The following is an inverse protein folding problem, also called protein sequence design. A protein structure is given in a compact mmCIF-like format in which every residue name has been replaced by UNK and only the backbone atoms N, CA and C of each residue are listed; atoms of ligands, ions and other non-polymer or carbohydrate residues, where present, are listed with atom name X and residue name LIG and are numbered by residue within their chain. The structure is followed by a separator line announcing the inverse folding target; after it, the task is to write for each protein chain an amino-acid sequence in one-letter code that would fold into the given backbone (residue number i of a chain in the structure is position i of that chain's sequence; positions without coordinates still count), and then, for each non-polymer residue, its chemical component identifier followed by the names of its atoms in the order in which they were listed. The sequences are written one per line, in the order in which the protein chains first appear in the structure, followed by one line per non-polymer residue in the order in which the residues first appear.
data_IF_082847724259
#
_entry.id   IF_082847724259
#
_cell.length_a   1.000
_cell.length_b   1.000
_cell.length_c   1.000
_cell.angle_alpha   90.00
_cell.angle_beta   90.00
_cell.angle_gamma   90.00
#
_symmetry.space_group_name_H-M   'P 1'
#
loop_
_entity.id
_entity.type
_entity.pdbx_description
1 polymer ?
#
# COMPACT_ATOMS: atom_id res chain seq x y z
N UNK A 1 17.87 0.86 22.34
CA UNK A 1 17.53 -0.01 21.40
C UNK A 1 15.94 0.41 20.39
N UNK A 2 15.04 0.68 20.77
CA UNK A 2 13.88 1.07 20.07
C UNK A 2 14.18 2.44 18.90
N UNK A 3 15.01 3.19 19.47
CA UNK A 3 15.22 4.88 18.68
C UNK A 3 16.62 4.30 16.94
N UNK A 4 16.81 2.81 17.36
CA UNK A 4 17.52 2.95 16.32
C UNK A 4 17.06 1.98 14.88
N UNK A 5 16.13 1.51 15.35
CA UNK A 5 15.61 0.52 14.42
C UNK A 5 14.24 1.36 13.30
N UNK A 6 13.25 2.58 14.60
CA UNK A 6 12.68 3.19 13.89
C UNK A 6 13.35 4.33 12.82
N UNK A 7 14.51 4.67 13.50
CA UNK A 7 15.26 5.38 12.22
C UNK A 7 16.28 5.06 11.19
N UNK A 8 16.11 3.45 11.44
CA UNK A 8 16.44 2.17 10.33
C UNK A 8 15.51 2.26 9.30
N UNK A 9 14.13 2.28 9.86
CA UNK A 9 13.22 2.18 8.19
C UNK A 9 12.88 3.50 7.52
N UNK A 10 12.97 4.57 8.29
CA UNK A 10 12.95 5.86 7.98
C UNK A 10 14.05 6.17 7.21
N UNK A 11 15.42 5.99 7.65
CA UNK A 11 16.48 5.77 6.50
C UNK A 11 16.94 5.00 5.25
N UNK A 12 16.00 3.83 5.47
CA UNK A 12 16.04 2.94 4.01
C UNK A 12 14.86 3.59 3.28
N UNK A 13 13.66 4.04 3.45
CA UNK A 13 12.87 5.40 2.44
C UNK A 13 13.59 6.34 1.93
N UNK A 14 14.60 7.06 2.51
CA UNK A 14 14.70 8.22 2.65
C UNK A 14 16.35 8.02 1.45
N UNK A 15 16.89 7.12 1.82
CA UNK A 15 17.95 6.50 1.18
C UNK A 15 17.63 6.17 -0.16
N UNK A 16 16.85 5.51 -0.16
CA UNK A 16 16.11 4.96 -1.21
C UNK A 16 15.38 6.13 -2.38
N UNK A 17 14.68 7.04 -2.10
CA UNK A 17 14.35 7.68 -2.55
C UNK A 17 15.24 8.92 -2.89
N UNK A 18 16.33 9.13 -2.17
CA UNK A 18 17.56 9.94 -2.65
C UNK A 18 18.34 9.44 -3.93
N UNK A 19 18.55 8.15 -3.77
CA UNK A 19 19.47 7.44 -5.11
C UNK A 19 18.53 7.52 -6.27
N UNK A 20 17.32 7.66 -6.55
CA UNK A 20 16.31 7.73 -7.67
C UNK A 20 16.28 9.13 -7.97
N UNK A 21 16.58 10.10 -7.13
CA UNK A 21 16.58 11.70 -7.55
C UNK A 21 17.88 11.76 -8.43
N UNK A 22 19.41 11.32 -7.93
CA UNK A 22 20.61 11.54 -8.68
C UNK A 22 20.58 10.62 -9.71
N UNK A 23 19.51 9.85 -10.16
CA UNK A 23 19.97 9.14 -11.35
C UNK A 23 19.04 9.59 -12.77
N UNK A 24 18.53 10.28 -12.57
CA UNK A 24 18.09 11.64 -13.42
C UNK A 24 18.50 12.50 -14.15
N UNK A 25 19.36 12.64 -14.27
CA UNK A 25 20.38 13.85 -15.21
C UNK A 25 20.08 13.17 -16.62
N UNK A 26 19.25 13.57 -17.55
CA UNK A 26 19.12 12.80 -18.66
C UNK A 26 20.79 12.53 -19.47
N UNK A 27 21.18 11.77 -20.60
CA UNK A 27 22.20 11.27 -21.11
C UNK A 27 22.12 12.43 -21.96
N UNK A 28 23.19 13.18 -22.64
CA UNK A 28 22.92 14.07 -23.63
C UNK A 28 22.62 13.31 -24.87
N UNK A 29 21.35 13.42 -25.12
CA UNK A 29 20.59 13.41 -26.50
C UNK A 29 21.57 13.65 -27.63
N UNK A 30 22.70 12.99 -28.40
CA UNK A 30 22.79 12.68 -29.56
C UNK A 30 22.05 12.70 -30.40
N UNK A 31 21.79 13.23 -31.30
CA UNK A 31 20.71 13.68 -32.70
C UNK A 31 20.59 12.34 -33.13
N UNK A 32 19.41 11.52 -32.35
CA UNK A 32 18.72 10.50 -33.58
C UNK A 32 17.97 10.98 -34.08
N UNK A 33 17.75 11.08 -35.66
CA UNK A 33 16.61 11.71 -36.56
C UNK A 33 15.38 11.23 -35.82
N UNK A 34 14.00 12.00 -36.75
CA UNK A 34 12.98 11.62 -36.57
C UNK A 34 12.30 10.33 -36.83
N UNK A 35 11.84 9.30 -35.93
CA UNK A 35 10.94 8.04 -35.98
C UNK A 35 9.78 8.54 -36.91
N UNK A 36 9.38 7.02 -37.11
CA UNK A 36 8.30 7.38 -37.82
C UNK A 36 6.90 7.83 -36.71
N UNK A 37 6.24 9.30 -37.35
CA UNK A 37 4.97 9.92 -37.35
C UNK A 37 4.07 9.29 -37.32
N UNK A 38 3.12 8.55 -36.82
CA UNK A 38 1.87 8.11 -37.42
C UNK A 38 1.14 8.98 -37.15
N UNK A 39 0.23 9.38 -39.27
CA UNK A 39 -0.39 10.49 -38.96
C UNK A 39 -2.04 9.57 -39.33
N UNK A 40 -2.80 10.41 -38.52
CA UNK A 40 -4.61 10.20 -38.45
C UNK A 40 -4.85 11.16 -39.35
N UNK A 41 -5.08 10.93 -40.81
CA UNK A 41 -6.06 11.58 -41.96
C UNK A 41 -7.25 12.49 -41.29
N UNK A 42 -7.55 13.63 -40.57
CA UNK A 42 -8.58 14.39 -40.50
C UNK A 42 -9.46 14.83 -41.63
N UNK A 43 -10.38 13.87 -42.42
CA UNK A 43 -11.04 14.28 -43.50
C UNK A 43 -12.19 15.38 -42.74
N UNK A 44 -12.26 16.03 -44.09
CA UNK A 44 -13.00 17.62 -44.06
C UNK A 44 -12.17 18.99 -43.80
N UNK A 45 -11.34 19.60 -44.86
CA UNK A 45 -11.23 20.71 -44.93
C UNK A 45 -11.85 21.16 -46.36
N UNK A 46 -12.53 21.93 -47.11
CA UNK A 46 -13.34 22.22 -48.16
C UNK A 46 -12.17 23.00 -49.18
N UNK A 47 -11.26 23.09 -48.92
CA UNK A 47 -10.02 23.38 -50.08
C UNK A 47 -8.86 22.59 -49.93
N UNK A 48 -9.29 21.83 -50.03
CA UNK A 48 -8.16 20.73 -51.24
C UNK A 48 -6.80 20.54 -50.80
N UNK A 49 -6.08 21.02 -49.61
CA UNK A 49 -5.03 20.51 -49.38
C UNK A 49 -4.86 19.52 -47.53
N UNK A 50 -3.83 19.32 -47.61
CA UNK A 50 -3.49 18.44 -46.11
C UNK A 50 -3.09 19.25 -45.09
N UNK A 51 -3.93 19.67 -44.69
CA UNK A 51 -3.80 21.19 -43.41
C UNK A 51 -2.60 20.19 -41.87
N UNK A 52 -1.72 20.16 -41.84
CA UNK A 52 -0.94 19.37 -40.80
C UNK A 52 -1.08 20.54 -39.56
N UNK A 53 -1.78 20.32 -38.42
CA UNK A 53 -1.86 20.74 -37.43
C UNK A 53 -0.82 19.83 -36.73
N UNK A 54 0.44 20.87 -36.82
CA UNK A 54 1.63 20.63 -35.70
C UNK A 54 0.81 20.53 -34.58
N UNK A 55 0.73 18.99 -33.75
CA UNK A 55 0.54 18.82 -32.26
C UNK A 55 1.66 19.92 -31.66
N UNK A 56 1.48 20.81 -31.05
CA UNK A 56 2.47 21.43 -30.17
C UNK A 56 3.24 20.72 -29.30
N UNK A 57 4.43 20.66 -28.96
CA UNK A 57 5.07 20.11 -28.06
C UNK A 57 4.09 19.69 -26.90
N UNK A 58 3.63 19.08 -25.63
CA UNK A 58 3.00 19.07 -24.45
C UNK A 58 4.07 19.53 -23.60
N UNK A 59 3.87 21.02 -22.84
CA UNK A 59 4.84 21.70 -22.35
C UNK A 59 4.89 20.50 -20.73
N UNK A 60 6.35 20.33 -20.32
CA UNK A 60 6.44 20.11 -19.38
C UNK A 60 5.09 19.10 -18.29
N UNK A 61 5.71 18.33 -17.84
CA UNK A 61 4.29 17.99 -17.25
C UNK A 61 4.29 19.01 -15.62
N UNK A 62 3.11 19.28 -15.26
CA UNK A 62 3.03 20.13 -14.09
C UNK A 62 3.65 19.06 -12.87
N UNK A 63 4.86 20.17 -12.14
CA UNK A 63 5.59 19.36 -11.00
C UNK A 63 4.32 19.23 -9.94
N UNK A 64 4.51 18.06 -9.49
CA UNK A 64 3.42 17.85 -8.21
C UNK A 64 3.63 18.80 -6.82
N UNK A 65 2.45 19.03 -6.70
CA UNK A 65 2.60 19.98 -5.70
C UNK A 65 2.31 19.33 -4.24
N UNK A 66 3.46 19.64 -3.12
CA UNK A 66 3.05 19.11 -1.88
C UNK A 66 1.41 19.20 -1.48
N UNK A 67 1.05 18.31 -0.51
CA UNK A 67 -0.58 17.94 -0.47
C UNK A 67 -0.23 19.12 1.53
N UNK A 68 -1.24 19.80 1.48
CA UNK A 68 -0.95 20.34 2.81
C UNK A 68 -2.01 19.30 4.06
N UNK A 69 -1.89 19.56 5.04
CA UNK A 69 -3.04 18.71 6.07
C UNK A 69 -3.79 18.53 6.19
N UNK A 70 -4.63 20.13 5.63
CA UNK A 70 -6.27 20.16 5.57
C UNK A 70 -6.60 19.30 4.46
N UNK A 71 -5.63 19.31 3.36
CA UNK A 71 -6.34 18.36 1.82
C UNK A 71 -5.95 16.77 2.40
N UNK A 72 -5.08 16.50 3.48
CA UNK A 72 -5.15 15.17 3.69
C UNK A 72 -6.07 14.45 4.22
N UNK A 73 -7.18 15.53 5.08
CA UNK A 73 -8.22 15.18 5.48
C UNK A 73 -9.05 14.78 5.37
N UNK A 74 -9.35 15.98 4.02
CA UNK A 74 -10.51 15.97 3.22
C UNK A 74 -10.18 14.60 2.09
N UNK A 75 -9.15 14.22 2.14
CA UNK A 75 -8.67 13.01 1.02
C UNK A 75 -9.44 11.52 1.59
N UNK A 76 -9.05 11.69 3.30
CA UNK A 76 -9.42 10.67 4.38
C UNK A 76 -10.88 10.63 4.02
N UNK A 77 -11.60 11.34 4.16
CA UNK A 77 -12.67 11.66 4.46
C UNK A 77 -13.28 10.96 3.00
N UNK A 78 -12.91 11.26 1.67
CA UNK A 78 -13.45 11.18 0.45
C UNK A 78 -12.95 9.69 0.15
N UNK A 79 -12.14 9.47 0.45
CA UNK A 79 -11.78 7.69 0.17
C UNK A 79 -12.14 7.23 0.87
N UNK A 80 -13.07 6.95 1.92
CA UNK A 80 -14.47 6.41 2.87
C UNK A 80 -15.18 5.91 1.55
N UNK A 81 -15.54 7.13 0.76
CA UNK A 81 -16.50 6.94 -0.25
C UNK A 81 -16.41 5.64 -1.43
N UNK A 82 -15.07 5.34 -1.73
CA UNK A 82 -14.26 4.24 -2.79
C UNK A 82 -13.96 3.22 -1.56
N UNK A 83 -14.77 3.03 -0.75
CA UNK A 83 -14.49 1.71 0.12
C UNK A 83 -15.77 0.56 -0.60
N UNK A 84 -16.65 1.24 -1.04
CA UNK A 84 -18.01 0.12 -1.67
C UNK A 84 -17.64 0.07 -3.21
N UNK A 85 -16.18 -0.62 -3.24
CA UNK A 85 -15.76 -1.38 -4.82
C UNK A 85 -15.81 -2.42 -5.29
N UNK A 86 -16.70 -3.09 -5.92
CA UNK A 86 -16.08 -3.77 -6.44
C UNK A 86 -14.70 -4.80 -6.37
N UNK A 87 -13.52 -4.10 -6.23
CA UNK A 87 -12.21 -4.71 -6.15
C UNK A 87 -12.11 -4.63 -4.72
N UNK A 88 -12.56 -3.86 -4.15
CA UNK A 88 -12.89 -3.88 -2.36
C UNK A 88 -13.59 -5.42 -1.64
N UNK A 89 -14.80 -5.70 -2.22
CA UNK A 89 -15.44 -7.00 -2.13
C UNK A 89 -14.45 -7.99 -2.71
N UNK A 90 -14.06 -8.00 -3.49
CA UNK A 90 -13.48 -9.40 -4.02
C UNK A 90 -11.93 -9.70 -3.35
N UNK A 91 -11.37 -8.36 -2.64
CA UNK A 91 -10.26 -8.36 -1.63
C UNK A 91 -11.49 -9.05 -0.30
N UNK A 92 -12.43 -8.62 0.41
CA UNK A 92 -13.29 -9.06 1.33
C UNK A 92 -13.62 -10.34 1.57
N UNK A 93 -14.03 -11.02 -0.09
CA UNK A 93 -14.55 -12.45 -0.12
C UNK A 93 -13.41 -13.29 0.30
N UNK A 94 -12.34 -12.70 -0.87
CA UNK A 94 -10.95 -13.55 -0.49
C UNK A 94 -10.40 -13.57 0.93
N UNK A 95 -10.36 -12.48 1.52
CA UNK A 95 -9.72 -12.58 3.05
C UNK A 95 -10.23 -12.94 3.90
N UNK A 96 -11.89 -12.87 3.95
CA UNK A 96 -12.99 -13.53 4.71
C UNK A 96 -13.29 -15.36 4.65
N UNK A 97 -12.74 -16.27 3.18
CA UNK A 97 -12.86 -16.83 2.94
C UNK A 97 -11.43 -17.74 3.43
N UNK A 98 -10.49 -17.05 3.10
CA UNK A 98 -9.29 -17.39 3.68
C UNK A 98 -9.45 -17.58 5.55
N UNK A 99 -9.80 -16.47 5.87
CA UNK A 99 -10.02 -16.28 7.46
C UNK A 99 -10.56 -17.57 8.38
N UNK A 100 -12.05 -18.10 7.52
CA UNK A 100 -13.32 -18.63 7.56
C UNK A 100 -12.24 -20.14 7.00
N UNK A 101 -11.29 -20.47 6.33
CA UNK A 101 -10.14 -21.58 6.22
C UNK A 101 -9.31 -21.43 7.15
N UNK A 102 -8.82 -20.60 7.70
CA UNK A 102 -7.73 -20.82 9.43
C UNK A 102 -8.55 -20.74 10.33
N UNK A 103 -9.54 -20.40 10.35
CA UNK A 103 -10.57 -20.41 12.13
C UNK A 103 -10.87 -21.77 12.72
N UNK A 104 -10.84 -23.16 11.94
CA UNK A 104 -10.87 -24.22 12.48
C UNK A 104 -9.18 -24.57 13.27
N UNK A 105 -8.29 -24.58 12.82
CA UNK A 105 -7.14 -24.50 13.15
C UNK A 105 -6.78 -23.11 14.39
N UNK A 106 -7.57 -22.49 14.85
CA UNK A 106 -7.24 -21.04 15.28
C UNK A 106 -6.92 -21.80 17.07
N UNK A 107 -7.17 -22.72 17.74
CA UNK A 107 -7.16 -22.99 18.79
C UNK A 107 -5.94 -24.19 18.81
N UNK A 108 -5.45 -24.90 17.74
CA UNK A 108 -4.42 -25.65 17.78
C UNK A 108 -3.55 -24.98 17.55
N UNK A 109 -2.87 -23.54 16.53
CA UNK A 109 -2.05 -22.79 16.54
C UNK A 109 -1.80 -22.10 17.98
N UNK A 110 -3.13 -21.64 18.79
CA UNK A 110 -2.44 -21.01 20.14
C UNK A 110 -1.91 -21.97 20.86
N UNK A 111 -2.70 -23.31 20.78
CA UNK A 111 -1.98 -24.25 22.06
C UNK A 111 0.02 -24.40 21.42
N UNK A 112 -0.22 -24.27 19.94
CA UNK A 112 1.54 -24.71 19.86
C UNK A 112 1.92 -23.14 20.05
N UNK A 113 2.10 -21.69 20.31
CA UNK A 113 2.26 -20.80 20.49
C UNK A 113 2.49 -20.44 21.49
N UNK A 114 1.54 -20.27 22.49
CA UNK A 114 1.60 -19.65 23.55
C UNK A 114 1.85 -20.52 24.58
N UNK A 115 2.79 -19.84 25.44
CA UNK A 115 3.54 -20.35 26.64
C UNK A 115 5.68 -21.15 26.10
N UNK A 116 5.60 -20.80 23.99
CA UNK A 116 6.39 -21.19 23.45
C UNK A 116 7.71 -20.24 23.43
N UNK A 117 8.32 -20.25 25.08
CA UNK A 117 9.85 -19.25 25.14
C UNK A 117 10.02 -18.66 23.83
N UNK A 118 10.69 -19.33 22.71
CA UNK A 118 11.52 -19.24 21.73
C UNK A 118 10.59 -18.65 20.86
N UNK A 119 9.70 -18.51 20.70
CA UNK A 119 8.27 -18.18 19.75
C UNK A 119 8.10 -16.67 20.53
N UNK A 120 8.01 -16.56 21.95
CA UNK A 120 7.33 -15.31 22.44
C UNK A 120 8.85 -14.17 22.20
N UNK A 121 9.74 -14.86 22.55
CA UNK A 121 11.51 -13.82 22.44
C UNK A 121 11.74 -13.75 21.07
N UNK A 122 11.14 -14.45 20.46
CA UNK A 122 11.34 -14.16 18.98
C UNK A 122 10.55 -13.00 17.94
N UNK A 123 9.07 -12.94 18.17
CA UNK A 123 8.58 -12.37 17.80
C UNK A 123 8.00 -11.41 18.99
N UNK A 124 8.46 -11.15 19.95
CA UNK A 124 8.63 -9.82 20.98
C UNK A 124 8.99 -8.26 20.30
N UNK A 125 9.58 -8.00 19.32
CA UNK A 125 9.89 -7.11 18.76
C UNK A 125 8.63 -6.51 17.80
N UNK A 126 7.99 -7.37 17.53
CA UNK A 126 7.10 -7.26 16.57
C UNK A 126 5.50 -6.42 16.74
N UNK A 127 5.49 -6.87 18.33
CA UNK A 127 4.29 -6.24 19.37
C UNK A 127 4.69 -4.27 19.10
N UNK A 128 5.99 -4.24 19.15
CA UNK A 128 6.30 -3.02 19.73
C UNK A 128 6.27 -2.30 18.37
N UNK A 129 6.73 -2.63 17.13
CA UNK A 129 7.02 -2.58 15.84
C UNK A 129 5.69 -2.18 15.08
N UNK A 130 4.55 -2.77 15.52
CA UNK A 130 3.39 -3.20 14.48
C UNK A 130 2.27 -1.89 15.89
N UNK A 131 2.58 -2.00 16.37
CA UNK A 131 1.62 -0.59 17.00
C UNK A 131 1.64 0.41 16.46
N UNK A 132 0.89 1.27 16.49
CA UNK A 132 -0.15 2.37 15.95
C UNK A 132 0.72 3.47 16.55
N UNK A 133 1.26 4.22 17.50
CA UNK A 133 2.15 4.84 17.60
C UNK A 133 3.37 4.95 16.60
N UNK A 134 3.87 3.70 16.49
CA UNK A 134 5.03 3.35 16.03
C UNK A 134 5.15 3.24 14.11
N UNK A 135 3.74 2.90 13.52
CA UNK A 135 3.61 3.10 12.33
C UNK A 135 3.34 4.40 11.47
N UNK A 136 2.15 4.96 12.41
CA UNK A 136 1.99 6.55 12.46
C UNK A 136 3.16 7.86 12.58
N UNK A 137 4.43 6.98 13.38
CA UNK A 137 4.87 7.77 13.87
C UNK A 137 6.23 7.73 12.33
N UNK A 138 6.34 6.63 12.30
CA UNK A 138 7.46 6.30 10.88
C UNK A 138 6.75 7.04 9.51
N UNK A 139 5.18 7.27 9.75
CA UNK A 139 4.56 7.64 8.29
C UNK A 139 4.95 9.40 8.05
N UNK A 140 4.95 9.56 9.21
CA UNK A 140 4.49 10.97 9.50
C UNK A 140 5.90 11.42 9.50
N UNK A 141 7.06 10.92 9.94
CA UNK A 141 8.78 10.82 9.37
C UNK A 141 8.56 11.10 8.05
N UNK A 142 8.30 10.46 7.03
CA UNK A 142 8.35 10.33 5.45
C UNK A 142 7.97 11.43 5.15
N UNK A 143 6.27 11.52 5.75
CA UNK A 143 5.68 12.53 5.05
C UNK A 143 6.42 13.89 5.48
N UNK A 144 7.49 14.38 6.60
CA UNK A 144 8.23 15.54 7.11
C UNK A 144 8.79 15.05 6.51
N UNK A 145 9.75 14.36 5.84
CA UNK A 145 11.36 14.44 5.07
C UNK A 145 10.86 14.72 4.12
N UNK A 146 10.04 14.69 2.99
CA UNK A 146 9.39 14.90 1.85
C UNK A 146 9.03 16.03 1.64
N UNK A 147 8.82 16.90 2.55
CA UNK A 147 8.36 18.44 3.44
C UNK A 147 9.70 19.04 3.25
N UNK A 148 10.64 18.70 4.08
CA UNK A 148 11.92 19.64 4.44
C UNK A 148 12.66 19.18 3.25
N UNK A 149 12.94 18.25 2.62
CA UNK A 149 13.55 18.19 1.31
C UNK A 149 13.08 18.65 0.03
N UNK A 150 12.14 19.13 -0.46
CA UNK A 150 11.06 19.52 -1.16
C UNK A 150 11.16 18.54 -2.44
N UNK A 151 10.77 17.38 -1.72
CA UNK A 151 10.57 15.85 -2.74
C UNK A 151 8.90 15.85 -2.62
N UNK A 152 8.12 15.98 -3.45
CA UNK A 152 6.85 16.32 -3.30
C UNK A 152 6.32 14.61 -3.16
N UNK A 153 6.88 13.53 -4.38
CA UNK A 153 6.37 12.27 -4.54
C UNK A 153 6.96 11.61 -2.81
N UNK A 154 7.83 11.53 -2.21
CA UNK A 154 7.93 11.14 -0.64
C UNK A 154 6.93 11.81 0.14
N UNK A 155 6.21 12.88 0.10
CA UNK A 155 5.54 13.27 1.15
C UNK A 155 4.00 12.78 0.83
N UNK A 156 3.87 12.56 -0.38
CA UNK A 156 2.28 12.40 -1.20
C UNK A 156 2.78 10.80 -0.28
N UNK A 157 3.79 9.62 -0.98
CA UNK A 157 3.50 8.84 -0.26
C UNK A 157 3.61 8.52 1.71
N UNK A 158 4.51 9.84 2.40
CA UNK A 158 4.07 9.53 3.86
C UNK A 158 2.59 10.13 4.15
N UNK A 159 1.83 11.31 3.37
CA UNK A 159 0.46 11.46 3.85
C UNK A 159 -0.60 10.22 2.98
N UNK A 160 -0.17 9.14 2.04
CA UNK A 160 -1.03 7.98 1.96
C UNK A 160 -0.68 6.54 2.86
N UNK A 161 0.54 6.90 3.74
CA UNK A 161 0.67 5.69 4.70
C UNK A 161 -0.31 6.45 6.05
N UNK A 162 -0.21 7.55 6.33
CA UNK A 162 -1.04 7.84 7.39
C UNK A 162 -2.45 7.64 7.06
N UNK A 163 -2.61 8.16 6.11
CA UNK A 163 -4.23 7.74 5.47
C UNK A 163 -4.69 6.63 5.49
N UNK A 164 -3.63 5.56 4.87
CA UNK A 164 -3.82 3.92 4.87
C UNK A 164 -4.40 3.23 6.66
N UNK A 165 -3.35 3.93 7.39
CA UNK A 165 -3.24 3.52 9.07
C UNK A 165 -4.79 3.88 9.03
N UNK A 166 -5.17 5.16 9.14
CA UNK A 166 -5.90 5.59 9.94
C UNK A 166 -7.47 4.90 9.35
N UNK A 167 -7.29 4.57 8.38
CA UNK A 167 -8.49 4.42 7.02
C UNK A 167 -8.92 2.69 8.21
N UNK A 168 -7.44 2.01 8.05
CA UNK A 168 -7.55 0.50 8.53
C UNK A 168 -7.71 0.62 9.83
N UNK A 169 -7.23 1.52 10.41
CA UNK A 169 -8.04 1.33 12.23
C UNK A 169 -9.39 1.79 12.33
N UNK A 170 -9.62 2.76 11.44
CA UNK A 170 -11.13 3.00 11.39
C UNK A 170 -12.37 2.09 11.41
N UNK A 171 -11.37 1.18 9.85
CA UNK A 171 -12.86 -0.42 9.92
C UNK A 171 -12.57 -1.26 11.30
N UNK A 172 -11.15 -1.24 11.70
CA UNK A 172 -10.77 -2.17 12.15
C UNK A 172 -11.01 -2.15 13.55
N UNK A 173 -11.71 -0.47 14.13
CA UNK A 173 -12.52 -0.71 15.08
C UNK A 173 -14.28 -0.56 14.92
N UNK A 174 -14.50 -0.43 13.70
CA UNK A 174 -15.73 -0.48 13.37
C UNK A 174 -16.17 -2.17 13.44
N UNK A 175 -15.16 -3.43 13.17
CA UNK A 175 -15.85 -4.52 13.18
C UNK A 175 -15.04 -4.76 14.08
N UNK A 176 -14.63 -4.81 15.12
CA UNK A 176 -14.22 -4.81 16.64
C UNK A 176 -15.47 -4.65 17.67
N UNK A 177 -16.15 -3.62 17.16
CA UNK A 177 -17.40 -3.22 18.00
C UNK A 177 -18.79 -3.96 17.55
N UNK A 178 -18.79 -4.34 16.10
CA UNK A 178 -19.65 -5.36 15.62
C UNK A 178 -19.49 -6.69 15.75
N UNK A 179 -18.59 -7.33 15.66
CA UNK A 179 -18.07 -8.67 16.22
C UNK A 179 -18.17 -9.01 17.62
N UNK A 180 -16.93 -8.57 18.47
CA UNK A 180 -17.16 -8.66 19.32
C UNK A 180 -16.71 -10.06 20.05
N UNK A 181 -15.69 -10.37 19.38
CA UNK A 181 -14.85 -11.81 19.46
C UNK A 181 -14.50 -11.46 20.66
N UNK A 182 -14.00 -13.01 21.45
CA UNK A 182 -13.49 -13.13 22.31
C UNK A 182 -11.79 -12.58 22.04
N UNK A 183 -10.97 -12.70 22.97
CA UNK A 183 -9.48 -12.78 22.97
C UNK A 183 -9.15 -14.00 23.39
N UNK A 184 -7.97 -14.99 22.76
CA UNK A 184 -7.91 -16.25 23.21
C UNK A 184 -7.54 -16.19 24.73
N UNK A 185 -6.58 -15.01 25.65
CA UNK A 185 -6.12 -14.84 26.54
C UNK A 185 -7.65 -14.06 27.68
N UNK A 186 -8.26 -13.74 27.00
CA UNK A 186 -9.67 -14.06 27.80
C UNK A 186 -9.61 -12.02 28.61
N UNK A 187 -8.80 -11.55 27.94
CA UNK A 187 -8.61 -9.77 28.16
C UNK A 187 -9.76 -9.39 27.93
N UNK A 188 -10.52 -9.66 26.73
CA UNK A 188 -11.47 -8.70 26.38
C UNK A 188 -12.28 -9.24 25.22
N UNK A 189 -13.51 -8.23 24.32
CA UNK A 189 -14.24 -8.84 23.27
C UNK A 189 -13.78 -8.20 22.13
N UNK A 190 -12.94 -7.88 21.76
CA UNK A 190 -12.40 -6.80 20.55
C UNK A 190 -11.05 -7.94 19.65
N UNK A 191 -11.08 -9.21 19.63
CA UNK A 191 -10.24 -9.78 18.85
C UNK A 191 -10.48 -10.07 17.65
N UNK A 192 -11.65 -9.99 16.92
CA UNK A 192 -11.38 -10.15 15.36
C UNK A 192 -11.25 -7.90 15.02
N UNK A 193 -11.15 -8.15 14.17
CA UNK A 193 -9.70 -8.18 13.44
C UNK A 193 -8.38 -8.12 14.24
N UNK A 194 -7.69 -8.39 13.37
CA UNK A 194 -6.50 -7.91 14.56
C UNK A 194 -5.61 -6.37 13.68
N UNK A 195 -5.61 -5.46 14.85
CA UNK A 195 -5.33 -4.46 14.24
C UNK A 195 -3.86 -4.30 13.83
N UNK A 196 -2.85 -4.61 14.83
CA UNK A 196 -1.77 -4.78 14.24
C UNK A 196 -1.24 -5.52 13.10
N UNK A 197 -1.94 -6.36 12.50
CA UNK A 197 -1.78 -6.84 11.08
C UNK A 197 -2.73 -5.92 10.39
N UNK A 198 -3.60 -5.35 10.70
CA UNK A 198 -4.41 -4.70 9.23
C UNK A 198 -3.38 -2.97 9.50
N UNK A 199 -2.98 -2.63 10.12
CA UNK A 199 -1.88 -1.31 9.81
C UNK A 199 -0.62 -1.48 9.21
N UNK A 200 -0.45 -2.46 10.00
CA UNK A 200 0.99 -2.80 9.17
C UNK A 200 0.87 -3.23 7.41
N UNK A 201 -0.40 -4.34 7.24
CA UNK A 201 -0.49 -4.55 6.01
C UNK A 201 -1.55 -3.12 5.15
N UNK A 202 -1.44 -2.27 5.95
CA UNK A 202 -2.00 -0.97 5.15
C UNK A 202 -0.99 -0.04 4.45
N UNK A 203 0.06 -0.25 5.57
CA UNK A 203 1.39 0.40 5.29
C UNK A 203 2.45 -0.29 3.77
N UNK A 204 2.46 -1.51 4.08
CA UNK A 204 2.56 -2.27 3.12
C UNK A 204 2.05 -2.13 2.17
N UNK A 205 0.96 -2.48 1.87
CA UNK A 205 0.09 -1.77 0.67
C UNK A 205 0.13 -0.55 -0.17
N UNK A 206 0.29 0.65 1.09
CA UNK A 206 0.72 1.78 0.45
C UNK A 206 1.86 2.12 0.09
N UNK A 207 3.14 1.47 0.54
CA UNK A 207 4.49 1.56 -0.25
C UNK A 207 4.79 0.46 -1.30
N UNK A 208 4.09 -0.50 -1.48
CA UNK A 208 3.99 -1.08 -2.90
C UNK A 208 2.89 -0.57 -3.78
N UNK A 209 2.22 0.63 -3.70
CA UNK A 209 1.50 1.40 -4.65
C UNK A 209 2.36 2.45 -5.34
N UNK A 210 3.19 2.83 -3.99
CA UNK A 210 4.19 4.15 -4.30
C UNK A 210 5.43 3.43 -5.14
N UNK A 211 6.28 2.42 -4.50
CA UNK A 211 7.41 1.89 -5.08
C UNK A 211 7.33 0.43 -5.76
N UNK A 212 8.12 0.51 -5.72
CA UNK A 212 8.14 -1.11 -6.60
C UNK A 212 8.53 -2.20 -5.55
N UNK A 213 8.48 -3.79 -6.66
CA UNK A 213 8.20 -5.27 -5.99
C UNK A 213 9.33 -5.08 -4.48
N UNK A 214 10.43 -4.77 -5.45
CA UNK A 214 11.83 -4.59 -4.63
C UNK A 214 11.58 -4.23 -2.54
N UNK A 215 11.02 -3.23 -3.31
CA UNK A 215 10.70 -2.36 -1.69
C UNK A 215 9.45 -3.16 -0.96
N UNK A 216 8.15 -3.26 -1.55
CA UNK A 216 7.02 -3.72 -1.24
C UNK A 216 7.25 -5.45 -0.51
N UNK A 217 7.91 -6.02 -1.23
CA UNK A 217 8.05 -7.38 -0.70
C UNK A 217 8.62 -7.74 0.75
N UNK A 218 9.59 -6.76 1.17
CA UNK A 218 10.40 -6.56 2.58
C UNK A 218 9.33 -6.45 3.74
N UNK A 219 8.58 -5.28 2.83
CA UNK A 219 7.36 -4.50 3.93
C UNK A 219 6.25 -5.71 4.60
N UNK A 220 5.79 -6.34 3.53
CA UNK A 220 4.72 -7.61 3.19
C UNK A 220 5.56 -8.83 4.31
N UNK A 221 7.07 -9.06 4.12
CA UNK A 221 7.60 -9.95 4.77
C UNK A 221 7.17 -9.50 6.59
N UNK A 222 7.51 -8.00 7.11
CA UNK A 222 7.69 -7.31 8.20
C UNK A 222 6.63 -7.74 8.59
N UNK A 223 5.02 -7.27 7.81
CA UNK A 223 4.16 -7.15 8.10
C UNK A 223 3.50 -8.43 8.59
N UNK A 224 3.69 -9.60 7.93
CA UNK A 224 3.14 -10.59 8.23
C UNK A 224 4.33 -11.13 9.63
N UNK A 225 5.28 -11.17 9.48
CA UNK A 225 5.94 -11.24 10.88
C UNK A 225 5.10 -10.45 12.43
N UNK A 226 4.74 -9.38 12.25
CA UNK A 226 4.16 -8.73 13.17
C UNK A 226 3.15 -9.21 12.82
N UNK A 227 2.35 -9.49 12.10
CA UNK A 227 0.66 -10.32 12.22
C UNK A 227 0.79 -11.42 13.14
N UNK A 228 1.87 -12.10 13.00
CA UNK A 228 2.37 -13.93 13.52
C UNK A 228 2.81 -13.01 15.32
N UNK A 229 3.04 -12.12 15.73
CA UNK A 229 3.71 -11.69 16.61
C UNK A 229 2.54 -11.81 17.55
N UNK A 230 1.39 -11.30 17.09
CA UNK A 230 -0.17 -11.67 17.49
C UNK A 230 -0.58 -12.94 18.28
N UNK A 231 0.16 -13.93 17.76
CA UNK A 231 -0.68 -15.42 18.45
C UNK A 231 0.41 -16.00 19.20
N UNK A 232 1.75 -15.59 19.75
CA UNK A 232 2.34 -16.36 20.51
C UNK A 232 2.28 -15.15 21.68
N UNK A 233 1.80 -14.24 21.55
CA UNK A 233 1.42 -13.14 22.72
C UNK A 233 0.12 -13.48 23.26
N UNK A 234 -1.02 -14.51 22.67
CA UNK A 234 -2.27 -14.52 23.08
C UNK A 234 -3.35 -13.44 22.81
N UNK A 235 -3.10 -12.28 22.30
CA UNK A 235 -3.76 -11.60 21.71
C UNK A 235 -4.89 -11.68 20.62
N UNK A 236 -4.51 -12.46 19.68
CA UNK A 236 -5.90 -12.65 18.53
C UNK A 236 -5.48 -14.05 18.15
N UNK A 237 -6.27 -14.65 17.39
CA UNK A 237 -6.38 -15.89 17.10
C UNK A 237 -6.16 -15.81 15.65
N UNK A 238 -5.80 -17.11 14.99
CA UNK A 238 -5.00 -16.88 13.33
C UNK A 238 -5.94 -16.45 12.80
N UNK A 239 -7.19 -16.46 12.69
CA UNK A 239 -8.45 -16.21 11.80
C UNK A 239 -8.36 -14.46 11.45
N UNK A 240 -8.03 -14.40 12.86
CA UNK A 240 -8.22 -12.48 13.05
C UNK A 240 -6.87 -11.95 12.29
N UNK A 241 -6.11 -12.80 12.35
CA UNK A 241 -4.35 -12.22 11.55
C UNK A 241 -4.93 -12.10 10.37
N UNK A 242 -5.36 -12.98 9.94
CA UNK A 242 -5.48 -13.24 8.44
C UNK A 242 -6.53 -12.30 8.23
N UNK A 243 -7.86 -12.20 8.13
CA UNK A 243 -8.55 -11.10 8.19
C UNK A 243 -7.84 -9.85 8.69
N UNK A 244 -7.23 -9.27 9.31
CA UNK A 244 -6.87 -8.68 9.71
C UNK A 244 -5.82 -8.03 8.27
N UNK A 245 -4.64 -8.46 7.93
CA UNK A 245 -4.44 -8.48 6.88
C UNK A 245 -5.20 -8.35 5.61
N UNK A 246 -6.31 -8.95 5.41
CA UNK A 246 -7.49 -7.99 4.38
C UNK A 246 -7.39 -6.84 4.66
N UNK A 247 -7.89 -6.49 5.67
CA UNK A 247 -8.45 -5.02 5.94
C UNK A 247 -7.32 -3.97 5.89
N UNK A 248 -6.38 -4.52 6.23
CA UNK A 248 -5.65 -3.19 5.98
C UNK A 248 -4.65 -3.13 4.47
N UNK A 249 -5.02 -4.45 3.30
CA UNK A 249 -4.74 -4.43 1.94
C UNK A 249 -6.00 -3.49 1.50
N UNK A 250 -7.28 -3.79 1.78
CA UNK A 250 -7.92 -3.02 1.62
C UNK A 250 -7.93 -1.65 1.69
N UNK A 251 -7.88 -1.07 2.70
CA UNK A 251 -7.49 0.13 3.02
C UNK A 251 -6.20 1.01 2.16
N UNK A 252 -4.87 0.07 2.45
CA UNK A 252 -3.99 0.34 1.49
C UNK A 252 -4.30 0.89 0.16
N UNK A 253 -5.32 -0.26 -0.70
CA UNK A 253 -5.95 0.02 -2.37
C UNK A 253 -6.53 1.16 -2.29
N UNK A 254 -7.41 1.63 -1.46
CA UNK A 254 -8.40 2.36 -1.05
C UNK A 254 -7.73 4.03 -1.34
N UNK A 255 -7.17 4.25 -0.37
CA UNK A 255 -6.29 5.26 0.00
C UNK A 255 -5.41 5.96 -1.48
N UNK A 256 -4.71 4.35 -1.66
CA UNK A 256 -3.92 4.62 -3.07
C UNK A 256 -4.74 4.85 -4.46
N UNK A 257 -6.08 4.74 -4.89
CA UNK A 257 -6.81 4.08 -5.44
C UNK A 257 -6.26 5.35 -6.77
N UNK A 258 -6.06 6.36 -6.53
CA UNK A 258 -5.51 7.64 -7.52
C UNK A 258 -4.08 7.58 -8.00
N UNK A 259 -2.55 6.28 -7.42
CA UNK A 259 -2.21 5.91 -7.84
C UNK A 259 -2.06 4.78 -9.13
N UNK A 260 -3.44 4.06 -9.07
CA UNK A 260 -3.80 2.76 -9.61
C UNK A 260 -3.79 3.36 -11.03
N UNK A 261 -3.49 4.56 -12.36
CA UNK A 261 -3.69 4.87 -13.30
C UNK A 261 -1.91 3.73 -13.73
N UNK A 262 -1.22 3.39 -12.88
CA UNK A 262 -0.76 2.95 -13.53
C UNK A 262 -0.46 1.43 -13.57
N UNK A 263 -0.25 1.45 -14.99
CA UNK A 263 -0.82 -0.35 -15.09
C UNK A 263 0.36 -1.11 -14.57
N UNK A 264 -0.43 -2.23 -14.24
CA UNK A 264 -0.01 -3.73 -13.54
C UNK A 264 0.94 -3.94 -14.44
N UNK A 265 2.51 -4.71 -14.39
CA UNK A 265 3.29 -4.81 -14.81
C UNK A 265 2.77 -5.84 -15.83
N UNK A 266 1.54 -6.96 -15.10
CA UNK A 266 1.34 -8.24 -15.32
C UNK A 266 -0.39 -7.67 -15.66
N UNK A 267 -0.57 -7.91 -16.96
CA UNK A 267 -2.28 -7.95 -17.34
C UNK A 267 -2.54 -9.24 -18.34
N UNK A 268 -3.87 -10.17 -17.55
CA UNK A 268 -4.58 -10.94 -18.29
C UNK A 268 -5.74 -10.66 -18.41
N UNK A 269 -5.96 -10.95 -20.10
CA UNK A 269 -7.11 -10.13 -20.30
C UNK A 269 -7.69 -11.93 -21.79
N UNK A 270 -8.79 -12.24 -21.28
CA UNK A 270 -9.69 -12.99 -22.15
C UNK A 270 -9.72 -12.62 -23.48
N UNK A 271 -9.49 -13.37 -24.35
CA UNK A 271 -9.65 -13.14 -25.68
C UNK A 271 -10.47 -14.12 -26.72
N UNK A 272 -11.03 -14.26 -27.83
CA UNK A 272 -11.46 -14.96 -28.61
C UNK A 272 -10.50 -16.47 -28.86
N UNK A 273 -10.74 -17.67 -28.48
CA UNK A 273 -9.80 -18.46 -28.53
C UNK A 273 -8.84 -18.51 -27.55
N UNK A 274 -8.41 -18.16 -26.10
CA UNK A 274 -7.28 -17.95 -25.60
C UNK A 274 -7.65 -16.89 -24.55
N UNK A 275 -6.11 -16.64 -23.98
CA UNK A 275 -5.59 -15.92 -22.74
C UNK A 275 -4.76 -15.09 -23.45
N UNK A 276 -4.74 -13.55 -23.27
CA UNK A 276 -3.48 -12.94 -23.33
C UNK A 276 -3.04 -12.54 -22.04
N UNK A 277 -1.54 -12.10 -21.96
CA UNK A 277 -0.89 -12.07 -20.86
C UNK A 277 -0.26 -10.85 -20.94
N UNK A 278 -0.41 -10.14 -20.93
CA UNK A 278 0.24 -8.51 -21.08
C UNK A 278 1.37 -8.18 -20.11
N UNK A 279 2.76 -8.10 -20.79
CA UNK A 279 3.77 -7.34 -19.59
C UNK A 279 4.42 -5.99 -19.74
N UNK A 280 3.84 -4.79 -19.12
CA UNK A 280 4.46 -4.01 -19.34
C UNK A 280 5.55 -3.38 -18.51
N UNK A 281 6.79 -3.11 -18.75
CA UNK A 281 7.62 -3.07 -18.47
C UNK A 281 8.21 -1.41 -18.56
N UNK A 282 7.68 -0.82 -17.48
CA UNK A 282 7.89 0.58 -16.96
C UNK A 282 9.51 0.89 -16.92
N UNK A 283 10.21 1.69 -17.94
CA UNK A 283 11.74 1.84 -18.06
C UNK A 283 11.82 2.92 -16.99
#
# INVERSE_FOLDING_TARGET
MLRVLSFTIAAIVATTAASRAQTSDPPAVSAIGPGPSFFTPSLLGSDGGPTFIAQQPAGPAPTPRHTGIKAMAKHLVTNFKYLPSKENLYWAAAGGGLALVAHPFDDDVNKALVGNSAAEKFFKPGEILGELPTLLGSASVVYAVGRIKDQPKVSHLGMDLIEAIAMSEALTQALKYTTRRERPDGSGKTSFPSGHAADTFAFATALERHLNWRYSVPAYIFSSYVAISRLPANRHWLSDTVFGATVGIIAGRTVTSHEAERPYPIGVTAIPGGIAVTYVRNR
#
